data_IF_417772077891
#
_entry.id   IF_417772077891
#
_cell.length_a   1.000
_cell.length_b   1.000
_cell.length_c   1.000
_cell.angle_alpha   90.00
_cell.angle_beta   90.00
_cell.angle_gamma   90.00
#
_symmetry.space_group_name_H-M   'P 1'
#
loop_
_entity.id
_entity.type
_entity.pdbx_description
1 polymer ?
#
# COMPACT_ATOMS: atom_id res chain seq x y z
N UNK A 1 -21.50 -67.24 21.84
CA UNK A 1 -20.17 -67.64 20.93
C UNK A 1 -19.70 -66.25 20.20
N UNK A 2 -19.15 -65.48 20.57
CA UNK A 2 -18.86 -64.24 19.95
C UNK A 2 -17.58 -63.85 19.88
N UNK A 3 -16.82 -63.92 18.60
CA UNK A 3 -16.16 -63.34 18.20
C UNK A 3 -15.79 -62.25 17.92
N UNK A 4 -15.29 -61.49 18.84
CA UNK A 4 -14.69 -60.75 18.55
C UNK A 4 -13.10 -60.46 17.77
N UNK A 5 -13.25 -59.95 16.46
CA UNK A 5 -12.10 -59.72 15.54
C UNK A 5 -11.58 -58.45 16.08
N UNK A 6 -11.00 -57.67 16.74
CA UNK A 6 -10.26 -56.89 16.89
C UNK A 6 -9.18 -56.43 16.00
N UNK A 7 -9.48 -55.65 14.76
CA UNK A 7 -8.43 -55.76 13.14
C UNK A 7 -7.21 -54.27 14.63
N UNK A 8 -6.27 -54.78 14.77
CA UNK A 8 -5.40 -53.29 15.10
C UNK A 8 -4.92 -52.91 13.60
N UNK A 9 -5.51 -51.86 13.64
CA UNK A 9 -5.65 -51.05 12.64
C UNK A 9 -3.77 -50.84 12.57
N UNK A 10 -2.76 -50.87 12.25
CA UNK A 10 -1.13 -50.51 12.81
C UNK A 10 -1.38 -49.44 11.39
N UNK A 11 -1.78 -47.89 11.53
CA UNK A 11 -1.46 -47.01 10.94
C UNK A 11 0.35 -46.69 11.31
N UNK A 12 0.72 -47.50 10.00
CA UNK A 12 2.11 -47.31 9.40
C UNK A 12 2.22 -45.64 8.74
N UNK A 13 2.66 -44.23 10.08
CA UNK A 13 3.13 -43.17 10.06
C UNK A 13 4.22 -43.06 8.72
N UNK A 14 4.15 -43.25 7.96
CA UNK A 14 5.65 -43.17 7.25
C UNK A 14 6.28 -41.94 7.02
N UNK A 15 6.55 -41.51 7.84
CA UNK A 15 7.76 -40.14 7.67
C UNK A 15 8.76 -39.96 7.03
N UNK A 16 7.82 -39.69 5.74
CA UNK A 16 8.57 -39.32 4.38
C UNK A 16 9.77 -37.99 4.80
N UNK A 17 10.79 -38.60 5.82
CA UNK A 17 11.81 -37.78 5.91
C UNK A 17 12.51 -37.59 4.01
N UNK A 18 12.11 -36.15 3.73
CA UNK A 18 12.87 -36.26 2.62
C UNK A 18 13.94 -35.22 2.50
N UNK A 19 15.49 -35.71 3.08
CA UNK A 19 16.15 -35.18 3.32
C UNK A 19 16.69 -34.22 2.05
N UNK A 20 16.13 -33.04 1.56
CA UNK A 20 16.66 -32.67 1.44
C UNK A 20 18.18 -32.42 1.39
N UNK A 21 19.00 -33.13 0.80
CA UNK A 21 20.62 -32.91 0.62
C UNK A 21 20.81 -31.35 0.36
N UNK A 22 20.67 -30.83 1.78
CA UNK A 22 20.96 -29.32 1.59
C UNK A 22 22.01 -28.54 0.56
N UNK A 23 21.53 -28.51 -0.71
CA UNK A 23 22.83 -27.72 -1.44
C UNK A 23 23.31 -27.04 -1.08
N UNK A 24 24.08 -26.47 -1.09
CA UNK A 24 25.06 -24.98 -0.39
C UNK A 24 23.97 -24.02 -0.66
N UNK A 25 23.29 -23.24 0.23
CA UNK A 25 22.70 -22.40 -0.25
C UNK A 25 23.10 -20.94 -0.56
N UNK A 26 23.24 -20.33 -1.30
CA UNK A 26 24.02 -19.00 -2.09
C UNK A 26 23.42 -18.07 -1.12
N UNK A 27 24.21 -17.42 -0.54
CA UNK A 27 23.45 -16.39 0.25
C UNK A 27 22.99 -15.52 -0.29
N UNK A 28 23.46 -14.74 -1.02
CA UNK A 28 23.09 -13.57 -1.71
C UNK A 28 21.67 -13.91 -2.37
N UNK A 29 21.52 -15.22 -2.94
CA UNK A 29 20.33 -15.81 -3.83
C UNK A 29 19.30 -15.27 -2.52
N UNK A 30 19.62 -16.21 -1.57
CA UNK A 30 18.70 -16.37 -0.11
C UNK A 30 18.03 -14.79 0.57
N UNK A 31 19.67 -13.97 0.54
CA UNK A 31 18.96 -12.48 0.57
C UNK A 31 18.12 -11.74 0.35
N UNK A 32 18.46 -11.82 -1.38
CA UNK A 32 17.77 -11.24 -2.45
C UNK A 32 15.74 -11.80 -2.42
N UNK A 33 15.67 -13.11 -2.34
CA UNK A 33 14.42 -13.77 -2.29
C UNK A 33 13.32 -13.26 -0.87
N UNK A 34 14.72 -13.22 -0.15
CA UNK A 34 14.29 -12.33 1.44
C UNK A 34 13.76 -11.17 1.39
N UNK A 35 14.30 -10.39 0.83
CA UNK A 35 14.19 -8.64 -0.02
C UNK A 35 12.93 -8.67 -0.87
N UNK A 36 12.75 -9.29 -1.52
CA UNK A 36 11.80 -9.28 -2.88
C UNK A 36 10.63 -10.39 -2.48
N UNK A 37 10.26 -10.73 -1.28
CA UNK A 37 9.33 -10.97 -0.70
C UNK A 37 8.50 -10.56 0.14
N UNK A 38 9.13 -9.72 1.00
CA UNK A 38 8.75 -8.99 1.75
C UNK A 38 8.13 -7.82 1.11
N UNK A 39 9.16 -7.28 0.37
CA UNK A 39 8.84 -5.67 -0.66
C UNK A 39 7.03 -6.16 -1.48
N UNK A 40 7.45 -7.79 -2.06
CA UNK A 40 5.66 -8.35 -2.47
C UNK A 40 4.73 -8.43 -1.58
N UNK A 41 4.89 -8.63 -0.24
CA UNK A 41 3.95 -8.09 0.50
C UNK A 41 3.47 -7.12 0.99
N UNK A 42 3.76 -6.30 0.96
CA UNK A 42 3.43 -5.13 0.73
C UNK A 42 2.40 -3.77 0.25
N UNK A 43 1.36 -3.65 0.60
CA UNK A 43 0.07 -3.71 -0.33
C UNK A 43 0.82 -2.24 -1.03
N UNK A 44 1.69 -1.57 -0.48
CA UNK A 44 1.99 0.03 -1.08
C UNK A 44 3.03 -0.30 -2.26
N UNK A 45 3.95 -1.36 -1.77
CA UNK A 45 4.90 -1.74 -3.00
C UNK A 45 4.11 -2.28 -4.14
N UNK A 46 3.18 -2.93 -3.95
CA UNK A 46 2.34 -3.63 -4.91
C UNK A 46 1.06 -2.77 -5.81
N UNK A 47 0.76 -1.83 -5.29
CA UNK A 47 0.00 -0.91 -5.82
C UNK A 47 0.71 0.75 -6.52
N UNK A 48 1.73 1.16 -6.00
CA UNK A 48 2.86 1.83 -6.69
C UNK A 48 4.31 1.98 -7.54
N UNK A 49 4.76 0.48 -7.17
CA UNK A 49 6.18 0.09 -7.55
C UNK A 49 5.52 -1.34 -7.83
N UNK A 50 4.58 -1.63 -8.58
CA UNK A 50 4.31 -3.18 -9.12
C UNK A 50 5.17 -2.96 -10.23
N UNK A 51 5.54 -2.18 -11.53
CA UNK A 51 6.66 -2.77 -12.83
C UNK A 51 7.99 -2.92 -12.37
N UNK A 52 8.45 -2.16 -11.14
CA UNK A 52 9.96 -2.31 -10.30
C UNK A 52 9.63 -3.55 -9.72
N UNK A 53 8.88 -4.23 -9.11
CA UNK A 53 8.33 -5.57 -8.49
C UNK A 53 8.70 -6.39 -9.53
N UNK A 54 7.89 -6.35 -10.64
CA UNK A 54 7.88 -7.50 -11.52
C UNK A 54 8.95 -7.47 -12.25
N UNK A 55 10.27 -6.67 -12.49
CA UNK A 55 11.34 -6.46 -12.99
C UNK A 55 12.40 -6.94 -11.73
N UNK A 56 11.99 -6.61 -10.82
CA UNK A 56 13.23 -7.50 -9.39
C UNK A 56 12.66 -8.74 -9.14
N UNK A 57 11.36 -9.63 -9.79
CA UNK A 57 10.82 -11.03 -9.77
C UNK A 57 11.35 -11.60 -11.15
N UNK A 58 11.66 -10.68 -11.93
CA UNK A 58 12.73 -11.33 -13.19
C UNK A 58 13.60 -11.97 -12.73
N UNK A 59 14.51 -10.72 -12.47
CA UNK A 59 15.91 -11.26 -12.22
C UNK A 59 16.34 -11.87 -10.92
N UNK A 60 15.34 -12.67 -9.78
CA UNK A 60 15.09 -13.25 -8.90
C UNK A 60 14.91 -14.80 -9.96
N UNK A 61 13.98 -14.66 -10.63
CA UNK A 61 14.33 -16.14 -11.33
C UNK A 61 15.19 -16.52 -12.03
N UNK A 62 15.58 -15.45 -12.61
CA UNK A 62 16.92 -15.47 -13.74
C UNK A 62 18.15 -16.23 -12.17
N UNK A 63 17.87 -15.35 -11.36
CA UNK A 63 19.22 -16.11 -10.65
C UNK A 63 18.72 -17.82 -10.06
N UNK A 64 17.63 -17.82 -9.69
CA UNK A 64 17.38 -18.98 -9.29
C UNK A 64 17.81 -20.22 -10.05
N UNK A 65 16.91 -19.84 -11.71
CA UNK A 65 17.41 -20.41 -12.80
C UNK A 65 19.19 -20.73 -12.84
N UNK A 66 19.80 -20.27 -12.74
CA UNK A 66 21.27 -20.14 -12.85
C UNK A 66 21.68 -21.19 -11.73
N UNK A 67 21.01 -20.58 -10.27
CA UNK A 67 21.59 -21.94 -9.33
C UNK A 67 21.63 -23.33 -9.67
N UNK A 68 20.23 -23.51 -10.47
CA UNK A 68 19.57 -24.64 -10.48
C UNK A 68 20.25 -25.08 -11.90
N UNK A 69 20.81 -24.94 -12.32
CA UNK A 69 21.68 -24.93 -13.63
C UNK A 69 22.71 -25.53 -13.10
N UNK A 70 23.58 -25.19 -12.00
CA UNK A 70 24.54 -25.08 -11.84
C UNK A 70 25.71 -24.41 -12.17
N UNK A 71 25.50 -22.90 -12.55
CA UNK A 71 25.67 -21.80 -13.34
C UNK A 71 27.26 -21.15 -11.70
N UNK A 72 28.07 -20.79 -12.51
CA UNK A 72 29.04 -20.58 -11.56
C UNK A 72 28.53 -19.56 -10.45
N UNK A 73 28.73 -19.31 -9.06
CA UNK A 73 28.49 -18.13 -8.03
C UNK A 73 28.49 -16.67 -8.25
N UNK A 74 30.01 -16.56 -9.27
CA UNK A 74 29.76 -15.21 -9.82
C UNK A 74 28.36 -14.72 -10.25
N UNK A 75 27.74 -15.78 -11.26
CA UNK A 75 27.04 -15.96 -12.13
C UNK A 75 25.23 -15.29 -11.70
N UNK A 76 25.76 -15.93 -10.57
CA UNK A 76 23.90 -16.28 -9.00
C UNK A 76 24.28 -15.32 -8.55
N UNK A 77 25.38 -14.53 -7.97
CA UNK A 77 25.52 -13.82 -6.68
C UNK A 77 25.30 -12.20 -8.00
N UNK A 78 25.38 -12.40 -9.08
CA UNK A 78 25.58 -10.82 -9.83
C UNK A 78 24.01 -10.94 -10.16
N UNK A 79 23.12 -11.92 -10.47
CA UNK A 79 21.61 -11.79 -10.88
C UNK A 79 20.49 -11.55 -9.41
N UNK A 80 21.73 -12.37 -8.43
CA UNK A 80 20.86 -11.92 -6.62
C UNK A 80 20.84 -10.27 -6.61
N UNK A 81 22.47 -9.86 -7.06
CA UNK A 81 22.43 -8.47 -6.69
C UNK A 81 21.61 -7.67 -7.48
N UNK A 82 21.48 -7.69 -8.94
CA UNK A 82 20.45 -7.18 -9.63
C UNK A 82 19.22 -7.42 -8.90
N UNK A 83 18.48 -8.77 -8.75
CA UNK A 83 17.37 -8.32 -8.21
C UNK A 83 17.14 -7.40 -6.55
N UNK A 84 17.74 -7.74 -6.00
CA UNK A 84 18.09 -6.57 -4.93
C UNK A 84 18.17 -5.13 -5.47
N UNK A 85 18.92 -4.70 -6.17
CA UNK A 85 18.66 -3.21 -6.55
C UNK A 85 17.14 -2.91 -7.06
N UNK A 86 16.90 -3.45 -8.08
CA UNK A 86 15.84 -3.45 -8.52
C UNK A 86 14.28 -3.42 -7.61
N UNK A 87 14.68 -4.50 -6.31
CA UNK A 87 13.62 -4.52 -4.90
C UNK A 87 13.72 -2.73 -4.55
N UNK A 88 15.30 -2.19 -4.00
CA UNK A 88 15.71 -1.22 -3.73
C UNK A 88 14.76 -0.12 -4.49
N UNK A 89 14.69 0.25 -5.63
CA UNK A 89 14.23 1.18 -6.42
C UNK A 89 12.92 1.05 -6.92
N UNK A 90 12.05 -0.12 -6.24
CA UNK A 90 10.49 -0.63 -6.05
C UNK A 90 10.67 0.08 -4.64
N UNK A 91 10.83 -0.02 -3.55
CA UNK A 91 10.98 0.78 -2.43
C UNK A 91 11.30 2.35 -2.23
N UNK A 92 12.07 2.61 -3.46
CA UNK A 92 12.12 4.26 -3.29
C UNK A 92 11.13 5.10 -4.24
N UNK A 93 10.60 3.84 -5.38
CA UNK A 93 9.77 4.24 -5.63
C UNK A 93 8.24 4.42 -4.87
N UNK A 94 7.93 3.68 -4.50
CA UNK A 94 6.85 3.63 -3.57
C UNK A 94 6.92 4.75 -2.83
N UNK A 95 7.71 5.12 -2.14
CA UNK A 95 8.29 5.61 -1.00
C UNK A 95 7.44 7.18 -1.62
N UNK A 96 8.04 7.40 -2.65
CA UNK A 96 8.28 9.08 -3.65
C UNK A 96 7.01 9.04 -3.62
N UNK A 97 6.18 8.19 -4.24
CA UNK A 97 4.67 8.33 -5.39
C UNK A 97 3.81 8.46 -3.58
N UNK A 98 3.26 7.53 -2.79
CA UNK A 98 3.56 7.76 -1.17
C UNK A 98 3.70 9.29 -0.86
N UNK A 99 4.71 9.86 -0.78
CA UNK A 99 5.22 11.12 -0.31
C UNK A 99 4.25 12.20 -1.18
N UNK A 100 4.24 12.10 -2.68
CA UNK A 100 3.59 12.97 -3.59
C UNK A 100 2.13 12.73 -3.47
N UNK A 101 1.49 11.71 -2.86
CA UNK A 101 -0.05 11.41 -2.61
C UNK A 101 -0.16 12.49 -1.23
N UNK A 102 0.30 12.13 -0.54
CA UNK A 102 0.49 13.06 0.80
C UNK A 102 0.31 14.41 0.31
N UNK A 103 1.24 14.94 -0.26
CA UNK A 103 1.10 16.61 -0.84
C UNK A 103 -0.16 16.66 -1.38
N UNK A 104 -0.38 15.91 -2.34
CA UNK A 104 -1.48 16.20 -3.32
C UNK A 104 -2.87 16.05 -2.16
N UNK A 105 -2.79 14.79 -1.02
CA UNK A 105 -3.93 15.06 -0.09
C UNK A 105 -3.94 16.84 0.41
N UNK A 106 -2.58 16.69 1.22
CA UNK A 106 -2.60 18.10 1.82
C UNK A 106 -3.44 19.15 1.30
N UNK A 107 -2.91 19.54 0.06
CA UNK A 107 -2.91 20.51 -1.05
C UNK A 107 -4.94 20.81 -1.41
N UNK A 108 -5.24 19.55 -1.46
CA UNK A 108 -6.78 19.65 -1.56
C UNK A 108 -7.11 19.75 -0.55
N UNK A 109 -6.91 19.26 0.79
CA UNK A 109 -7.83 20.18 1.94
C UNK A 109 -7.43 20.85 2.16
N UNK A 110 -6.21 21.88 2.24
CA UNK A 110 -5.81 22.93 2.16
C UNK A 110 -7.02 24.17 1.28
N UNK A 111 -6.96 24.06 0.17
CA UNK A 111 -7.82 24.68 -0.98
C UNK A 111 -9.33 24.38 -0.57
N UNK A 112 -9.67 23.20 0.24
CA UNK A 112 -11.27 22.93 0.87
C UNK A 112 -11.44 23.71 1.95
N UNK A 113 -10.55 24.31 2.89
CA UNK A 113 -10.81 24.66 3.94
C UNK A 113 -10.50 26.50 2.93
N UNK A 114 -10.04 26.66 2.36
CA UNK A 114 -9.62 28.07 1.76
C UNK A 114 -11.11 28.82 1.16
N UNK A 115 -11.63 27.57 0.06
CA UNK A 115 -13.19 28.00 0.07
C UNK A 115 -14.30 27.77 0.78
N UNK A 116 -13.90 27.28 2.01
CA UNK A 116 -15.23 27.14 3.05
C UNK A 116 -14.69 28.25 3.76
N UNK A 117 -13.90 28.74 4.26
CA UNK A 117 -13.49 30.17 5.03
C UNK A 117 -13.90 31.54 4.26
N UNK A 118 -13.84 31.76 2.68
CA UNK A 118 -14.32 32.33 2.41
C UNK A 118 -15.88 32.60 1.79
N UNK A 119 -16.28 31.22 1.99
CA UNK A 119 -18.12 31.06 1.57
C UNK A 119 -18.56 31.82 3.17
N UNK A 120 -17.85 31.15 4.57
CA UNK A 120 -18.68 31.45 5.81
C UNK A 120 -17.87 33.54 5.84
N UNK A 121 -17.03 33.52 6.00
CA UNK A 121 -16.60 35.13 5.86
C UNK A 121 -18.03 35.76 4.90
N UNK A 122 -17.96 35.51 3.37
CA UNK A 122 -19.05 36.02 2.93
C UNK A 122 -20.60 36.06 3.70
N UNK A 123 -21.10 35.02 4.02
CA UNK A 123 -22.17 34.75 4.65
C UNK A 123 -22.51 35.78 6.06
N UNK A 124 -21.28 35.53 7.14
CA UNK A 124 -21.17 36.26 8.25
C UNK A 124 -21.10 38.08 7.58
N UNK A 125 -21.19 38.47 6.48
CA UNK A 125 -21.27 39.72 6.15
C UNK A 125 -22.72 40.39 5.42
N UNK A 126 -23.09 38.93 4.89
CA UNK A 126 -24.87 38.84 4.61
C UNK A 126 -25.14 39.32 5.47
N UNK A 127 -25.08 38.91 6.90
CA UNK A 127 -26.42 39.04 8.18
C UNK A 127 -26.78 40.20 8.61
N UNK A 128 -25.53 41.02 8.53
CA UNK A 128 -25.62 42.24 9.46
C UNK A 128 -26.88 42.97 8.12
N UNK A 129 -26.66 42.95 6.70
CA UNK A 129 -27.42 43.63 5.83
C UNK A 129 -28.49 43.24 5.68
N UNK A 130 -28.86 41.95 5.61
CA UNK A 130 -30.12 41.51 6.04
C UNK A 130 -31.06 41.86 7.46
N UNK A 131 -30.29 42.19 8.17
CA UNK A 131 -31.01 42.49 9.40
C UNK A 131 -31.45 44.07 9.28
N UNK A 132 -30.52 44.95 9.04
CA UNK A 132 -30.44 46.27 8.71
C UNK A 132 -31.37 46.35 7.62
N UNK A 133 -31.99 45.31 6.72
CA UNK A 133 -32.86 45.52 5.66
C UNK A 133 -34.69 45.46 6.53
N UNK A 134 -34.48 44.50 6.66
CA UNK A 134 -35.93 44.29 7.97
C UNK A 134 -36.35 45.10 8.66
N UNK A 135 -35.17 45.90 9.57
CA UNK A 135 -35.39 46.81 10.56
C UNK A 135 -35.78 47.86 9.76
N UNK A 136 -35.52 48.17 8.38
CA UNK A 136 -35.44 49.55 7.59
C UNK A 136 -37.40 49.65 6.93
N UNK A 137 -37.47 48.43 6.68
CA UNK A 137 -39.02 47.69 6.35
C UNK A 137 -39.77 47.91 7.22
N UNK A 138 -39.15 47.27 8.47
CA UNK A 138 -40.53 47.08 9.55
C UNK A 138 -40.47 49.29 10.28
N UNK A 139 -39.78 49.90 9.98
CA UNK A 139 -39.99 51.15 10.22
C UNK A 139 -40.63 52.17 9.32
N UNK A 140 -40.39 51.47 7.91
CA UNK A 140 -41.51 52.25 6.96
C UNK A 140 -42.36 51.59 7.06
N UNK A 141 -43.02 50.66 7.07
CA UNK A 141 -43.96 50.26 7.47
C UNK A 141 -45.02 50.89 8.39
N UNK A 142 -44.01 50.96 9.98
CA UNK A 142 -44.72 51.57 11.24
C UNK A 142 -45.07 52.93 11.01
N UNK A 143 -44.13 54.32 9.67
CA UNK A 143 -44.25 55.60 9.57
C UNK A 143 -45.04 55.18 8.56
N UNK A 144 -45.64 54.68 7.00
CA UNK A 144 -46.46 54.72 6.45
C UNK A 144 -48.04 54.41 6.90
N UNK A 145 -48.14 54.47 8.39
CA UNK A 145 -49.21 54.35 9.09
C UNK A 145 -50.41 54.08 8.73
N UNK A 146 -50.29 52.82 8.99
CA UNK A 146 -51.01 51.95 9.84
C UNK A 146 -51.48 52.36 11.06
N UNK A 147 -51.69 53.21 11.51
CA UNK A 147 -52.98 53.82 12.15
C UNK A 147 -53.67 53.27 12.22
N UNK A 148 -54.98 52.81 13.15
CA UNK A 148 -56.14 52.17 13.20
C UNK A 148 -56.71 53.45 12.83
#
# INVERSE_FOLDING_TARGET
MTNNLYFPMTLIAVVMVSGCASMPQNSSLAEAENRYNRARTDPMMTRLAALELEIAGAYLNKANHAFCEHASDDVVDHLAYLAKQQTAIAEQTATWKTAELLVNTATIKRNLALRLSKKLGAAKRRMPIRQQTVERQGIELAVAGISP
#
